data_IF_026420848715
#
_entry.id   IF_026420848715
#
_cell.length_a   1.000
_cell.length_b   1.000
_cell.length_c   1.000
_cell.angle_alpha   90.00
_cell.angle_beta   90.00
_cell.angle_gamma   90.00
#
_symmetry.space_group_name_H-M   'P 1'
#
loop_
_entity.id
_entity.type
_entity.pdbx_description
1 polymer ?
#
# COMPACT_ATOMS: atom_id res chain seq x y z
N UNK A 1 15.06 8.18 9.77
CA UNK A 1 16.32 7.30 8.72
C UNK A 1 16.42 7.97 7.45
N UNK A 2 17.33 7.65 7.39
CA UNK A 2 18.42 8.56 6.10
C UNK A 2 18.26 7.68 5.07
N UNK A 3 18.84 8.45 3.55
CA UNK A 3 18.79 7.48 2.22
C UNK A 3 19.40 6.45 2.56
N UNK A 4 20.76 6.22 3.24
CA UNK A 4 21.60 4.95 3.05
C UNK A 4 20.90 3.94 3.76
N UNK A 5 19.77 4.35 4.66
CA UNK A 5 19.16 2.72 5.32
C UNK A 5 18.12 2.11 4.55
N UNK A 6 17.89 3.04 3.11
CA UNK A 6 16.98 3.05 2.16
C UNK A 6 17.48 2.18 1.00
N UNK A 7 18.38 2.80 0.95
CA UNK A 7 19.37 2.12 -0.34
C UNK A 7 19.96 0.58 -0.02
N UNK A 8 20.15 -0.15 1.47
CA UNK A 8 20.58 -0.85 1.60
C UNK A 8 19.77 -1.87 2.31
N UNK A 9 18.11 -1.27 2.53
CA UNK A 9 16.87 -1.91 2.53
C UNK A 9 16.77 -2.51 1.20
N UNK A 10 16.75 -1.90 -0.17
CA UNK A 10 16.71 -2.31 -1.53
C UNK A 10 17.85 -3.27 -1.81
N UNK A 11 19.22 -2.49 -1.49
CA UNK A 11 20.19 -3.79 -1.60
C UNK A 11 19.41 -5.31 -1.13
N UNK A 12 18.84 -5.38 0.08
CA UNK A 12 19.11 -6.70 0.70
C UNK A 12 17.72 -7.37 0.14
N UNK A 13 16.79 -6.63 -0.92
CA UNK A 13 15.82 -7.43 -1.22
C UNK A 13 16.35 -7.51 -2.54
N UNK A 14 17.23 -6.91 -3.73
CA UNK A 14 17.28 -7.56 -4.64
C UNK A 14 18.98 -8.62 -5.02
N UNK A 15 19.44 -8.53 -3.63
CA UNK A 15 20.90 -8.77 -3.19
C UNK A 15 20.78 -10.40 -3.31
N UNK A 16 19.44 -11.36 -3.83
CA UNK A 16 19.53 -12.56 -3.40
C UNK A 16 20.12 -13.20 -4.86
N UNK A 17 21.01 -13.87 -4.91
CA UNK A 17 21.85 -14.12 -6.42
C UNK A 17 20.79 -15.34 -6.48
N UNK A 18 20.09 -15.91 -7.63
CA UNK A 18 19.29 -17.08 -8.09
C UNK A 18 18.71 -17.51 -7.23
N UNK A 19 18.04 -16.65 -5.67
CA UNK A 19 17.33 -17.11 -4.63
C UNK A 19 16.00 -15.76 -4.71
N UNK A 20 14.88 -16.26 -3.84
CA UNK A 20 13.71 -14.86 -3.22
C UNK A 20 14.53 -14.22 -2.35
N UNK A 21 14.15 -13.15 -2.09
CA UNK A 21 14.48 -11.47 -1.40
C UNK A 21 14.77 -12.58 0.18
N UNK A 22 16.11 -11.63 1.33
CA UNK A 22 15.50 -12.14 2.45
C UNK A 22 14.32 -12.01 3.25
N UNK A 23 14.01 -13.19 3.98
CA UNK A 23 12.98 -12.43 4.53
C UNK A 23 13.15 -11.97 5.88
N UNK A 24 14.14 -11.51 6.28
CA UNK A 24 13.92 -10.78 7.83
C UNK A 24 14.49 -9.32 6.85
N UNK A 25 15.14 -8.96 5.54
CA UNK A 25 14.93 -7.64 5.12
C UNK A 25 13.49 -7.52 4.28
N UNK A 26 12.60 -8.50 3.96
CA UNK A 26 11.16 -8.37 3.45
C UNK A 26 10.23 -7.75 4.80
N UNK A 27 10.47 -8.80 5.67
CA UNK A 27 10.00 -8.16 7.08
C UNK A 27 10.25 -6.96 7.58
N UNK A 28 11.36 -6.71 7.72
CA UNK A 28 11.87 -5.11 8.05
C UNK A 28 10.93 -4.08 6.72
N UNK A 29 11.30 -4.21 5.28
CA UNK A 29 10.59 -3.28 4.87
C UNK A 29 8.70 -3.56 4.84
N UNK A 30 8.53 -4.70 5.11
CA UNK A 30 7.17 -4.61 5.09
C UNK A 30 6.79 -3.42 6.87
N UNK A 31 7.35 -4.27 8.01
CA UNK A 31 7.16 -3.82 8.57
C UNK A 31 6.88 -1.75 9.03
N UNK A 32 8.15 -1.22 8.08
CA UNK A 32 8.24 -0.22 7.68
C UNK A 32 7.46 0.71 6.99
N UNK A 33 6.91 0.17 5.64
CA UNK A 33 5.66 0.33 4.56
C UNK A 33 4.45 0.32 5.77
N UNK A 34 4.28 -0.28 6.67
CA UNK A 34 2.73 -0.45 7.18
C UNK A 34 2.98 0.79 8.35
N UNK A 35 4.11 0.46 9.12
CA UNK A 35 4.01 1.73 10.61
C UNK A 35 4.55 3.07 10.43
N UNK A 36 5.52 3.24 9.26
CA UNK A 36 5.46 5.04 8.92
C UNK A 36 4.60 5.31 7.68
N UNK A 37 3.54 4.69 7.17
CA UNK A 37 2.30 5.26 6.72
C UNK A 37 1.41 5.67 7.24
N UNK A 38 0.84 6.85 6.64
CA UNK A 38 -0.72 7.34 7.83
C UNK A 38 -1.70 7.48 6.74
N UNK A 39 -1.46 7.59 5.88
CA UNK A 39 -2.62 7.50 4.99
C UNK A 39 -2.48 6.51 3.90
N UNK A 40 -2.97 5.67 3.41
CA UNK A 40 -3.41 4.54 2.45
C UNK A 40 -4.31 4.32 1.62
N UNK A 41 -4.07 4.49 0.23
CA UNK A 41 -5.19 4.20 -0.83
C UNK A 41 -5.48 3.11 -1.35
N UNK A 42 -6.66 2.50 -1.03
CA UNK A 42 -6.60 0.90 -1.52
C UNK A 42 -7.72 0.98 -2.61
N UNK A 43 -7.13 0.65 -3.80
CA UNK A 43 -7.27 0.40 -5.51
C UNK A 43 -8.17 -0.54 -5.67
N UNK A 44 -9.66 -0.76 -6.32
CA UNK A 44 -10.21 -1.76 -6.48
C UNK A 44 -11.56 -1.78 -4.78
N UNK A 45 -11.65 -0.50 -3.95
CA UNK A 45 -12.35 -1.10 -3.34
C UNK A 45 -13.77 -1.29 -3.29
N UNK A 46 -14.74 -2.41 -2.28
CA UNK A 46 -15.46 -3.52 -2.74
C UNK A 46 -16.22 -2.69 -1.73
N UNK A 47 -17.83 -2.29 -1.99
CA UNK A 47 -19.16 -1.88 -0.78
C UNK A 47 -19.39 -3.82 -0.56
N UNK A 48 -18.60 -4.59 -0.93
CA UNK A 48 -19.33 -6.17 -1.03
C UNK A 48 -18.76 -6.90 0.08
N UNK A 49 -19.00 -7.53 0.95
CA UNK A 49 -18.63 -8.03 2.09
C UNK A 49 -17.18 -9.21 1.82
N UNK A 50 -18.27 -10.00 0.75
CA UNK A 50 -17.30 -11.06 0.10
C UNK A 50 -16.23 -10.91 -0.54
N UNK A 51 -15.55 -9.52 -0.60
CA UNK A 51 -14.56 -9.22 -1.33
C UNK A 51 -13.62 -9.01 -0.36
N UNK A 52 -11.95 -9.10 -0.76
CA UNK A 52 -11.27 -9.25 -0.01
C UNK A 52 -10.83 -7.67 0.53
N UNK A 53 -10.84 -7.11 -0.41
CA UNK A 53 -10.80 -5.24 -0.45
C UNK A 53 -11.61 -4.74 0.87
N UNK A 54 -13.23 -5.06 0.96
CA UNK A 54 -13.89 -5.03 1.74
C UNK A 54 -13.50 -5.15 3.26
N UNK A 55 -12.68 -6.39 3.55
CA UNK A 55 -12.43 -6.87 4.96
C UNK A 55 -10.98 -5.91 4.64
N UNK A 56 -9.98 -6.10 4.42
CA UNK A 56 -8.89 -5.28 4.26
C UNK A 56 -9.28 -3.76 4.89
N UNK A 57 -9.68 -3.13 3.92
CA UNK A 57 -9.98 -1.87 4.30
C UNK A 57 -10.89 -1.91 5.61
N UNK A 58 -11.80 -2.24 5.99
CA UNK A 58 -11.81 -2.71 7.45
C UNK A 58 -11.33 -2.92 8.57
N UNK A 59 -10.23 -3.61 8.55
CA UNK A 59 -9.10 -3.80 9.59
C UNK A 59 -8.49 -2.77 9.36
N UNK A 60 -7.73 -1.79 8.42
CA UNK A 60 -6.81 -0.89 8.57
C UNK A 60 -7.61 0.13 8.89
N UNK A 61 -8.57 0.67 8.74
CA UNK A 61 -9.19 1.69 9.13
C UNK A 61 -9.53 1.46 10.81
N UNK A 62 -10.11 0.45 11.11
CA UNK A 62 -10.51 0.09 12.52
C UNK A 62 -9.17 0.21 13.43
N UNK A 63 -7.77 -0.01 12.84
CA UNK A 63 -6.70 0.32 13.44
C UNK A 63 -5.90 1.42 13.04
N UNK A 64 -6.39 2.46 13.25
CA UNK A 64 -6.45 3.91 12.66
C UNK A 64 -5.31 4.44 11.99
N UNK A 65 -5.20 3.72 10.66
CA UNK A 65 -4.76 4.23 9.14
C UNK A 65 -5.65 5.47 9.04
N UNK A 66 -5.45 6.08 7.84
CA UNK A 66 -6.53 6.74 7.46
C UNK A 66 -6.64 6.45 5.90
N UNK A 67 -7.66 5.73 5.79
CA UNK A 67 -7.78 5.05 4.62
C UNK A 67 -8.69 5.78 3.98
N UNK A 68 -8.25 5.92 2.10
CA UNK A 68 -8.45 6.61 0.76
C UNK A 68 -9.22 5.10 -0.15
N UNK A 69 -10.60 5.11 -0.19
CA UNK A 69 -11.39 3.83 -0.80
C UNK A 69 -11.08 4.28 -2.35
N UNK A 70 -10.57 3.44 -3.36
CA UNK A 70 -10.46 4.49 -5.08
C UNK A 70 -11.16 3.09 -5.42
N UNK A 71 -12.34 4.03 -6.20
CA UNK A 71 -13.25 3.01 -7.39
C UNK A 71 -14.24 3.63 -8.29
N UNK A 72 -13.56 3.32 -9.24
CA UNK A 72 -14.32 4.27 -10.90
C UNK A 72 -15.80 4.71 -10.76
N UNK A 73 -16.79 3.31 -9.41
CA UNK A 73 -18.11 4.04 -9.77
C UNK A 73 -18.24 4.10 -8.07
N UNK A 74 -17.63 5.02 -7.36
CA UNK A 74 -17.70 5.49 -6.09
C UNK A 74 -19.40 5.61 -5.49
N UNK A 75 -20.55 6.10 -6.37
CA UNK A 75 -22.08 5.94 -5.84
C UNK A 75 -21.97 4.15 -5.93
N UNK A 76 -21.25 3.11 -5.75
CA UNK A 76 -21.34 1.80 -5.23
C UNK A 76 -21.00 1.99 -4.21
N UNK A 77 -20.31 2.35 -3.20
CA UNK A 77 -19.68 3.26 -1.97
C UNK A 77 -20.27 3.99 -1.52
N UNK A 78 -21.84 4.42 -1.69
CA UNK A 78 -22.52 5.52 -1.16
C UNK A 78 -22.50 5.77 -0.02
N UNK A 79 -22.45 5.06 0.78
CA UNK A 79 -22.91 5.44 2.25
C UNK A 79 -21.63 5.09 3.13
N UNK A 80 -20.08 4.62 2.39
CA UNK A 80 -18.77 4.31 2.26
C UNK A 80 -18.60 2.94 2.87
N UNK A 81 -17.47 2.59 2.66
CA UNK A 81 -17.09 1.12 3.79
C UNK A 81 -16.39 1.81 4.97
N UNK A 82 -17.17 1.59 5.79
CA UNK A 82 -16.93 2.15 7.64
C UNK A 82 -16.92 3.50 7.40
N UNK A 83 -18.04 4.40 6.91
CA UNK A 83 -18.60 5.68 6.47
C UNK A 83 -17.29 6.41 5.86
N UNK A 84 -16.48 5.77 5.45
CA UNK A 84 -14.81 6.51 4.96
C UNK A 84 -15.61 6.82 2.85
N UNK A 85 -15.40 8.13 3.22
CA UNK A 85 -15.53 8.82 1.66
C UNK A 85 -14.83 7.79 0.36
N UNK A 86 -15.56 7.42 -0.70
CA UNK A 86 -14.74 6.94 -1.69
C UNK A 86 -14.34 7.73 -2.91
N UNK A 87 -13.44 7.79 -3.28
CA UNK A 87 -12.85 8.14 -4.69
C UNK A 87 -12.63 7.85 -5.91
N UNK A 88 -13.64 8.15 -7.09
CA UNK A 88 -13.01 7.75 -8.59
C UNK A 88 -11.88 7.26 -8.68
N UNK A 89 -10.26 8.13 -8.55
CA UNK A 89 -9.03 7.81 -8.50
C UNK A 89 -8.21 8.28 -7.63
N UNK A 90 -7.03 7.58 -8.09
CA UNK A 90 -5.97 8.09 -7.13
C UNK A 90 -5.66 9.48 -6.82
N UNK A 91 -5.90 10.28 -8.18
CA UNK A 91 -5.32 11.37 -8.63
C UNK A 91 -6.27 11.86 -7.98
N UNK A 92 -7.78 12.43 -7.84
CA UNK A 92 -8.63 12.39 -7.19
C UNK A 92 -8.52 12.68 -5.71
N UNK A 93 -8.60 11.23 -5.10
CA UNK A 93 -7.56 10.51 -3.41
C UNK A 93 -7.04 12.25 -3.42
N UNK A 94 -5.96 11.88 -3.75
CA UNK A 94 -4.82 12.88 -3.74
C UNK A 94 -5.14 14.25 -3.41
N UNK A 95 -5.89 15.25 -4.16
CA UNK A 95 -5.85 16.12 -4.40
C UNK A 95 -7.17 16.48 -3.52
N UNK A 96 -7.84 15.90 -2.27
CA UNK A 96 -8.74 15.70 -1.66
C UNK A 96 -7.81 15.89 -0.02
N UNK A 97 -6.37 15.85 0.26
CA UNK A 97 -5.35 15.67 0.85
C UNK A 97 -5.14 17.10 1.36
N UNK A 98 -5.01 18.07 2.66
CA UNK A 98 -4.19 19.07 2.95
C UNK A 98 -2.69 19.59 2.16
N UNK A 99 -2.86 20.75 2.20
CA UNK A 99 -1.70 21.15 1.69
C UNK A 99 -0.19 20.35 2.24
N UNK A 100 0.64 19.96 2.02
CA UNK A 100 1.69 19.30 2.23
C UNK A 100 1.13 17.84 2.76
N UNK A 101 0.01 17.30 2.62
CA UNK A 101 0.13 15.86 2.75
C UNK A 101 0.36 14.80 1.50
N UNK A 102 0.32 13.78 1.66
CA UNK A 102 0.31 12.59 0.17
C UNK A 102 0.02 11.75 0.86
N UNK A 103 -0.43 10.76 -0.31
CA UNK A 103 -0.85 8.91 -0.16
C UNK A 103 0.30 8.61 0.16
N UNK A 104 0.79 7.90 1.26
CA UNK A 104 1.83 7.23 1.42
C UNK A 104 2.28 5.74 1.04
N UNK A 105 0.74 5.16 0.62
CA UNK A 105 1.03 3.57 0.22
C UNK A 105 -0.07 3.32 -0.55
N UNK A 106 -0.23 3.10 -1.66
CA UNK A 106 -1.19 2.61 -2.55
C UNK A 106 -1.36 1.33 -2.54
N UNK A 107 -2.24 0.36 -1.82
CA UNK A 107 -2.50 -0.90 -1.69
C UNK A 107 -3.61 -1.54 -2.86
N UNK A 108 -3.00 -2.38 -3.70
CA UNK A 108 -3.99 -2.94 -4.81
C UNK A 108 -5.00 -4.06 -5.09
N UNK A 109 -6.01 -3.99 -5.45
CA UNK A 109 -7.02 -5.08 -5.38
C UNK A 109 -7.52 -5.37 -6.58
N UNK A 110 -6.62 -4.70 -7.60
CA UNK A 110 -6.47 -4.88 -9.09
C UNK A 110 -5.92 -5.97 -9.74
N UNK A 111 -6.26 -6.57 -10.80
CA UNK A 111 -5.52 -8.11 -11.56
C UNK A 111 -4.21 -7.59 -12.28
N UNK A 112 -2.88 -8.42 -12.08
CA UNK A 112 -1.49 -8.58 -12.18
C UNK A 112 -1.55 -7.30 -13.65
N UNK A 113 -2.66 -7.65 -14.62
CA UNK A 113 -2.37 -6.62 -16.09
C UNK A 113 -2.44 -5.38 -15.36
N UNK A 114 -3.53 -5.21 -14.91
CA UNK A 114 -3.49 -3.44 -14.34
C UNK A 114 -2.74 -2.82 -13.53
N UNK A 115 -1.77 -3.68 -12.86
CA UNK A 115 -0.72 -3.31 -11.88
C UNK A 115 0.02 -2.30 -12.46
N UNK A 116 0.85 -2.28 -13.61
CA UNK A 116 1.65 -1.38 -14.59
C UNK A 116 0.96 0.28 -14.45
N UNK A 117 -0.14 0.52 -14.44
CA UNK A 117 -0.48 1.98 -14.91
C UNK A 117 -0.72 2.03 -13.23
N UNK A 118 -1.72 1.09 -12.73
CA UNK A 118 -1.54 1.55 -11.19
C UNK A 118 -0.36 2.08 -10.64
N UNK A 119 0.76 1.33 -10.99
CA UNK A 119 1.91 2.19 -10.46
C UNK A 119 2.50 3.33 -10.93
N UNK A 120 2.25 3.77 -12.33
CA UNK A 120 2.56 4.90 -12.98
C UNK A 120 1.76 5.91 -12.29
N UNK A 121 0.20 5.78 -11.85
CA UNK A 121 -0.26 6.65 -10.91
C UNK A 121 0.37 7.04 -9.75
N UNK A 122 0.54 5.67 -8.62
CA UNK A 122 1.06 6.31 -7.61
C UNK A 122 2.04 6.51 -7.67
N UNK A 123 3.16 6.45 -8.41
CA UNK A 123 4.49 7.29 -8.93
C UNK A 123 3.67 9.21 -9.00
N UNK A 124 3.23 9.14 -9.69
CA UNK A 124 2.56 10.54 -10.55
C UNK A 124 2.14 11.35 -9.27
N UNK A 125 1.44 10.55 -8.41
CA UNK A 125 0.61 11.40 -7.11
C UNK A 125 1.51 11.57 -5.84
N UNK A 126 3.01 11.12 -6.01
CA UNK A 126 3.71 11.13 -5.24
C UNK A 126 4.29 10.05 -3.98
N UNK A 127 3.31 8.95 -4.35
CA UNK A 127 3.19 8.15 -3.13
C UNK A 127 4.53 7.56 -2.46
N UNK A 128 4.89 7.13 -1.82
CA UNK A 128 6.12 6.73 -1.06
C UNK A 128 6.54 5.25 -1.19
N UNK A 129 4.94 4.60 -1.74
CA UNK A 129 5.07 2.83 -1.78
C UNK A 129 3.90 2.44 -2.84
N UNK A 130 3.78 1.35 -2.91
CA UNK A 130 3.19 0.32 -3.90
C UNK A 130 3.21 -0.92 -2.99
N UNK A 131 1.98 -1.60 -2.95
CA UNK A 131 1.48 -2.71 -2.80
C UNK A 131 0.74 -3.34 -3.47
N UNK A 132 1.13 -4.48 -3.97
CA UNK A 132 0.26 -5.63 -4.55
C UNK A 132 -0.27 -6.89 -3.71
N UNK A 133 -1.35 -6.62 -3.70
CA UNK A 133 -2.18 -7.76 -2.55
C UNK A 133 -1.48 -9.30 -2.67
N UNK A 134 -2.11 -10.31 -1.96
CA UNK A 134 -1.59 -11.42 -2.35
C UNK A 134 -2.60 -11.78 -3.21
N UNK A 135 -1.44 -13.16 -3.92
CA UNK A 135 -1.61 -13.96 -5.63
C UNK A 135 -1.40 -12.54 -6.07
N UNK A 136 -1.35 -11.39 -6.39
CA UNK A 136 -1.12 -10.19 -7.49
C UNK A 136 0.57 -10.17 -7.63
N UNK A 137 1.28 -10.38 -8.94
CA UNK A 137 2.38 -10.38 -8.92
C UNK A 137 2.37 -9.63 -10.59
N UNK A 138 3.72 -8.14 -10.57
CA UNK A 138 3.75 -7.57 -11.77
C UNK A 138 5.06 -7.45 -11.58
N UNK A 139 6.09 -7.61 -12.61
CA UNK A 139 7.11 -7.20 -12.64
C UNK A 139 7.73 -6.31 -13.70
N UNK A 140 6.58 -5.37 -14.11
CA UNK A 140 6.51 -4.30 -14.62
C UNK A 140 5.64 -3.14 -13.74
N UNK A 141 5.47 -3.54 -12.74
CA UNK A 141 4.84 -2.32 -11.73
C UNK A 141 6.11 -2.57 -10.22
N UNK A 142 6.90 -3.49 -10.81
CA UNK A 142 7.96 -3.47 -9.27
C UNK A 142 9.46 -2.91 -10.11
N UNK A 143 9.38 -2.72 -11.68
CA UNK A 143 10.17 -2.21 -12.44
C UNK A 143 10.28 -0.39 -12.30
N UNK A 144 8.71 -0.21 -12.42
CA UNK A 144 8.19 1.08 -12.32
C UNK A 144 8.64 1.58 -11.29
N UNK A 145 8.25 1.05 -9.86
CA UNK A 145 8.66 1.25 -8.67
C UNK A 145 9.78 1.40 -8.05
N UNK A 146 11.19 0.76 -9.04
CA UNK A 146 12.20 0.67 -8.17
C UNK A 146 12.80 2.06 -9.41
N UNK A 147 12.60 2.19 -10.62
CA UNK A 147 12.92 3.54 -10.81
C UNK A 147 12.52 4.78 -10.59
N UNK A 148 11.36 4.32 -10.23
CA UNK A 148 10.77 6.10 -9.30
C UNK A 148 11.58 6.04 -7.51
N UNK A 149 12.34 5.11 -7.33
CA UNK A 149 12.98 5.09 -6.19
C UNK A 149 11.79 5.16 -4.69
N UNK A 150 10.47 4.24 -5.05
CA UNK A 150 9.45 4.36 -4.56
C UNK A 150 9.52 2.71 -3.45
N UNK A 151 9.08 2.93 -2.60
CA UNK A 151 8.69 1.25 -2.06
C UNK A 151 7.81 0.28 -2.49
N UNK A 152 8.44 -0.60 -2.78
CA UNK A 152 7.64 -1.78 -3.38
C UNK A 152 7.74 -3.18 -2.58
N UNK A 153 6.07 -3.84 -2.22
CA UNK A 153 5.89 -5.02 -2.02
C UNK A 153 4.70 -5.48 -2.90
N UNK A 154 4.76 -6.87 -2.68
CA UNK A 154 4.09 -7.57 -3.94
C UNK A 154 3.67 -8.86 -2.87
N UNK A 155 2.06 -9.53 -3.78
CA UNK A 155 1.94 -11.26 -3.46
C UNK A 155 1.94 -11.01 -1.37
N UNK A 156 1.44 -10.19 -0.40
CA UNK A 156 1.34 -9.46 0.85
C UNK A 156 -0.23 -9.30 0.92
N UNK A 157 -0.60 -9.13 2.06
CA UNK A 157 -1.93 -8.89 2.82
C UNK A 157 -1.80 -7.99 4.37
N UNK A 158 -1.69 -6.77 3.58
CA UNK A 158 -1.93 -5.93 5.05
C UNK A 158 -2.39 -6.61 6.68
N UNK A 159 -3.72 -6.72 6.13
CA UNK A 159 -4.24 -7.62 7.68
C UNK A 159 -3.85 -8.90 8.35
N UNK A 160 -3.12 -9.79 7.12
CA UNK A 160 -2.61 -10.84 7.45
C UNK A 160 -1.09 -10.63 8.05
N UNK A 161 -0.45 -9.68 7.45
CA UNK A 161 1.17 -9.35 7.88
C UNK A 161 0.97 -8.22 9.42
N UNK A 162 -0.13 -7.47 9.53
CA UNK A 162 -0.29 -6.98 11.37
C UNK A 162 -0.04 -7.77 12.01
N UNK A 163 -0.95 -9.05 12.33
CA UNK A 163 -0.71 -9.86 13.53
C UNK A 163 0.44 -10.65 13.83
N UNK A 164 1.41 -10.86 12.60
CA UNK A 164 2.19 -11.61 12.35
C UNK A 164 3.28 -10.81 12.81
N UNK A 165 3.55 -9.28 12.54
CA UNK A 165 4.58 -8.53 12.66
C UNK A 165 4.42 -7.66 13.95
N UNK A 166 3.30 -8.05 14.93
CA UNK A 166 3.02 -7.30 16.15
C UNK A 166 2.89 -6.14 15.94
N UNK A 167 2.16 -5.49 14.86
CA UNK A 167 2.11 -4.38 14.46
C UNK A 167 0.66 -3.60 14.52
N UNK A 168 0.10 -2.47 15.54
CA UNK A 168 -1.10 -2.71 16.08
C UNK A 168 -2.11 -1.31 15.45
N UNK A 169 -1.16 -0.40 14.76
CA UNK A 169 -1.67 0.52 13.96
C UNK A 169 -0.64 1.33 13.61
N UNK A 170 -1.30 2.62 12.71
CA UNK A 170 0.73 3.46 12.30
C UNK A 170 1.00 3.91 13.25
N UNK A 171 2.45 3.83 13.35
CA UNK A 171 3.45 4.71 14.17
C UNK A 171 3.46 3.05 15.78
N UNK A 172 3.29 1.92 15.32
CA UNK A 172 3.08 1.26 16.34
C UNK A 172 4.45 0.46 16.50
N UNK A 173 5.63 1.25 15.69
CA UNK A 173 7.20 1.04 16.51
C UNK A 173 7.73 2.09 17.08
N UNK A 174 6.85 3.21 17.41
CA UNK A 174 7.54 4.70 17.27
C UNK A 174 7.53 4.41 19.15
N UNK A 175 7.57 3.43 19.86
CA UNK A 175 7.81 3.42 21.08
C UNK A 175 8.89 2.82 21.55
N UNK A 176 9.52 3.18 22.48
CA UNK A 176 11.30 3.14 22.97
C UNK A 176 11.95 3.57 22.37
#
# INVERSE_FOLDING_TARGET
MDEQERARLRAAIEATEGGAPDPAAVDALVRRMLTESRTIAIVGASPRPDRPSHGVLRTLAAAGWRILPINPMPEALRDGVAGLTCFPTLRAAAASLPAGEQIDLVDVFRRSEECEEVAREAVAIGARGLWLQLGIISPAAAQIAAEAGIDFVQDRCPAIELPRLGISGPNSGASA
#
